data_IF_221138157452
#
_entry.id   IF_221138157452
#
_cell.length_a   1.000
_cell.length_b   1.000
_cell.length_c   1.000
_cell.angle_alpha   90.00
_cell.angle_beta   90.00
_cell.angle_gamma   90.00
#
_symmetry.space_group_name_H-M   'P 1'
#
loop_
_entity.id
_entity.type
_entity.pdbx_description
1 polymer ?
#
# COMPACT_ATOMS: atom_id res chain seq x y z
N UNK A 1 36.42 -13.85 -7.26
CA UNK A 1 36.76 -12.66 -6.16
C UNK A 1 35.76 -12.84 -4.29
N UNK A 2 36.00 -13.48 -3.63
CA UNK A 2 34.90 -13.40 -2.48
C UNK A 2 34.65 -12.27 -2.08
N UNK A 3 33.41 -11.31 -2.31
CA UNK A 3 33.22 -10.28 -1.83
C UNK A 3 33.26 -10.17 -0.14
N UNK A 4 34.33 -9.72 0.68
CA UNK A 4 34.49 -9.75 1.96
C UNK A 4 32.48 -8.60 2.41
N UNK A 5 31.37 -9.72 2.08
CA UNK A 5 30.47 -8.70 3.08
C UNK A 5 30.84 -8.02 4.50
N UNK A 6 30.61 -6.88 4.87
CA UNK A 6 30.58 -6.63 6.44
C UNK A 6 30.06 -8.03 7.31
N UNK A 7 31.19 -8.03 8.48
CA UNK A 7 30.80 -9.06 9.14
C UNK A 7 29.44 -8.17 9.86
N UNK A 8 28.22 -8.75 9.72
CA UNK A 8 27.19 -8.30 10.99
C UNK A 8 27.26 -9.22 12.35
N UNK A 9 27.17 -8.49 13.36
CA UNK A 9 26.90 -9.80 14.51
C UNK A 9 25.82 -10.59 14.61
N UNK A 10 25.84 -11.60 14.62
CA UNK A 10 24.61 -12.91 15.33
C UNK A 10 23.74 -11.59 15.98
N UNK A 11 22.61 -11.82 15.84
CA UNK A 11 21.15 -11.24 16.34
C UNK A 11 21.40 -9.58 16.34
N UNK A 12 22.06 -8.80 15.52
CA UNK A 12 22.15 -7.49 14.79
C UNK A 12 20.64 -7.48 14.26
N UNK A 13 19.98 -6.39 15.04
CA UNK A 13 18.70 -5.80 14.10
C UNK A 13 19.30 -5.02 12.64
N UNK A 14 18.84 -5.58 11.51
CA UNK A 14 19.29 -4.84 10.42
C UNK A 14 18.32 -3.76 9.76
N UNK A 15 18.75 -2.80 9.33
CA UNK A 15 18.05 -1.54 8.85
C UNK A 15 18.39 -1.42 7.43
N UNK A 16 17.18 -1.65 6.06
CA UNK A 16 17.20 -0.99 4.83
C UNK A 16 15.83 -0.27 4.34
N UNK A 17 16.94 1.10 4.27
CA UNK A 17 15.56 2.06 4.03
C UNK A 17 15.20 1.82 2.55
N UNK A 18 14.06 2.29 2.51
CA UNK A 18 13.11 2.54 1.07
C UNK A 18 12.77 3.81 1.21
N UNK A 19 12.21 4.20 -0.10
CA UNK A 19 11.50 5.35 -0.57
C UNK A 19 9.91 5.20 0.61
N UNK A 20 9.61 6.20 1.48
CA UNK A 20 8.32 5.83 2.19
C UNK A 20 8.12 4.68 3.33
N UNK A 21 9.20 3.61 3.76
CA UNK A 21 9.66 2.65 4.78
C UNK A 21 10.85 2.46 4.61
N UNK A 22 10.80 1.60 6.44
CA UNK A 22 12.44 0.50 6.27
C UNK A 22 11.78 -0.31 6.44
N UNK A 23 12.82 -1.29 5.78
CA UNK A 23 12.37 -2.76 5.78
C UNK A 23 13.54 -3.40 7.04
N UNK A 24 12.95 -4.26 7.98
CA UNK A 24 14.11 -4.61 9.03
C UNK A 24 13.97 -6.27 9.39
N UNK A 25 15.09 -6.94 9.78
CA UNK A 25 15.53 -8.11 9.96
C UNK A 25 16.24 -8.61 11.17
N UNK A 26 16.84 -9.33 11.34
CA UNK A 26 17.71 -10.10 12.47
C UNK A 26 18.95 -11.07 11.56
N UNK A 27 19.80 -10.45 11.85
CA UNK A 27 21.22 -11.22 11.41
C UNK A 27 21.30 -12.40 11.77
N UNK A 28 21.01 -14.15 10.91
CA UNK A 28 21.40 -15.12 11.88
C UNK A 28 22.42 -15.99 11.80
N UNK A 29 23.26 -14.93 11.33
CA UNK A 29 24.58 -15.63 11.17
C UNK A 29 24.95 -16.67 9.24
N UNK A 30 25.99 -16.67 8.74
CA UNK A 30 26.45 -16.96 7.63
C UNK A 30 25.25 -16.65 6.56
N UNK A 31 25.34 -15.19 6.47
CA UNK A 31 25.24 -14.71 5.66
C UNK A 31 23.62 -14.25 5.14
N UNK A 32 23.06 -15.17 6.50
CA UNK A 32 20.97 -15.04 6.41
C UNK A 32 20.81 -13.96 7.57
N UNK A 33 19.50 -13.35 6.78
CA UNK A 33 18.51 -12.32 7.72
C UNK A 33 17.20 -13.15 8.03
N UNK A 34 16.36 -13.24 8.90
CA UNK A 34 15.24 -13.25 9.22
C UNK A 34 14.20 -12.12 9.50
N UNK A 35 13.38 -12.27 8.42
CA UNK A 35 12.56 -11.08 7.99
C UNK A 35 11.00 -11.24 7.90
N UNK A 36 10.52 -10.35 7.94
CA UNK A 36 8.93 -10.70 7.42
C UNK A 36 9.55 -10.33 5.69
N UNK A 37 8.34 -11.01 4.47
CA UNK A 37 8.86 -11.40 3.17
C UNK A 37 8.55 -9.89 2.24
N UNK A 38 7.97 -8.81 3.56
CA UNK A 38 7.64 -7.62 2.44
C UNK A 38 6.49 -7.61 1.23
N UNK A 39 5.54 -6.31 1.44
CA UNK A 39 4.60 -6.40 0.41
C UNK A 39 5.11 -7.16 -0.95
N UNK A 40 6.00 -7.79 -1.69
CA UNK A 40 6.35 -7.92 -2.37
C UNK A 40 5.08 -9.70 -2.31
N UNK A 41 4.93 -10.08 -1.85
CA UNK A 41 4.45 -11.66 -1.24
C UNK A 41 3.01 -11.49 -0.85
N UNK A 42 2.29 -10.27 -0.54
CA UNK A 42 0.99 -10.74 -0.29
C UNK A 42 0.08 -11.64 -0.07
N UNK A 43 0.08 -12.77 -0.42
CA UNK A 43 -0.70 -13.73 -0.90
C UNK A 43 0.34 -15.67 -0.62
N UNK A 44 1.56 -14.81 0.55
CA UNK A 44 2.52 -15.76 0.53
C UNK A 44 1.68 -16.70 2.22
N UNK A 45 1.50 -17.54 2.36
CA UNK A 45 1.40 -18.70 3.41
C UNK A 45 1.76 -18.86 5.07
N UNK A 46 3.52 -18.02 4.30
CA UNK A 46 4.68 -17.65 5.64
C UNK A 46 4.87 -16.21 5.07
N UNK A 47 4.43 -15.23 6.51
CA UNK A 47 5.08 -13.62 5.99
C UNK A 47 6.59 -13.47 6.35
N UNK A 48 7.20 -14.45 7.16
CA UNK A 48 8.19 -14.54 8.19
C UNK A 48 9.24 -15.69 7.17
N UNK A 49 10.38 -14.86 6.78
CA UNK A 49 11.17 -16.37 6.24
C UNK A 49 12.99 -15.65 6.34
N UNK A 50 13.34 -16.59 5.77
CA UNK A 50 15.33 -16.41 6.45
C UNK A 50 15.48 -15.97 5.04
N UNK A 51 16.30 -15.18 4.14
CA UNK A 51 16.89 -15.03 2.93
C UNK A 51 18.49 -14.67 3.27
N UNK A 52 19.60 -14.79 1.91
CA UNK A 52 20.37 -13.89 2.31
C UNK A 52 20.77 -12.92 2.31
N UNK A 53 21.37 -12.31 2.88
CA UNK A 53 21.88 -10.51 3.33
C UNK A 53 21.78 -9.82 1.91
N UNK A 54 21.96 -10.31 0.92
CA UNK A 54 22.19 -9.55 -0.50
C UNK A 54 20.51 -9.48 -1.11
N UNK A 55 19.73 -10.62 -0.36
CA UNK A 55 18.28 -10.47 -1.32
C UNK A 55 17.55 -9.17 0.42
N UNK A 56 17.88 -9.45 1.35
CA UNK A 56 17.35 -8.78 2.33
C UNK A 56 17.38 -6.97 2.02
N UNK A 57 19.10 -7.19 1.32
CA UNK A 57 19.60 -5.55 1.12
C UNK A 57 19.19 -5.01 0.30
N UNK A 58 18.71 -5.92 -1.43
CA UNK A 58 18.61 -5.64 -2.67
C UNK A 58 19.59 -4.18 -2.94
N UNK A 59 20.39 -4.08 -3.05
CA UNK A 59 21.69 -3.36 -3.18
C UNK A 59 21.46 -2.25 -2.72
N UNK A 60 21.01 -2.49 -1.52
CA UNK A 60 21.06 -0.33 -0.32
C UNK A 60 21.70 -0.88 0.77
N UNK A 61 22.34 0.29 0.86
CA UNK A 61 22.69 0.00 2.52
C UNK A 61 22.13 -0.18 3.65
N UNK A 62 22.88 -1.37 4.46
CA UNK A 62 22.33 -1.76 5.63
C UNK A 62 23.20 -0.89 6.79
N UNK A 63 22.07 -0.33 7.78
CA UNK A 63 22.28 -0.17 9.06
C UNK A 63 21.87 -1.28 10.24
N UNK A 64 22.81 -0.86 11.51
CA UNK A 64 22.33 -1.66 12.19
C UNK A 64 21.92 -0.51 13.42
N UNK A 65 21.06 -1.28 14.44
CA UNK A 65 19.86 -0.87 15.13
C UNK A 65 20.57 -0.83 16.61
N UNK A 66 20.68 -0.30 17.47
CA UNK A 66 21.81 -0.09 18.97
C UNK A 66 20.56 0.13 19.90
N UNK A 67 20.59 -1.20 20.58
CA UNK A 67 19.96 -0.54 21.77
C UNK A 67 20.70 -0.88 23.49
N UNK A 68 20.36 -0.12 24.10
CA UNK A 68 20.94 0.08 24.78
C UNK A 68 21.01 -0.75 26.12
N UNK A 69 19.92 -1.23 25.94
CA UNK A 69 19.77 -2.54 27.11
C UNK A 69 19.12 -3.73 26.39
N UNK A 70 19.36 -4.41 25.57
CA UNK A 70 19.00 -5.43 25.20
C UNK A 70 18.40 -6.52 26.23
N UNK A 71 17.45 -7.38 26.20
CA UNK A 71 17.15 -7.79 27.29
C UNK A 71 17.58 -9.63 26.63
N UNK A 72 18.34 -10.19 25.38
CA UNK A 72 18.58 -10.92 25.20
C UNK A 72 19.56 -11.82 24.04
N UNK A 73 20.94 -11.84 24.56
CA UNK A 73 21.76 -12.59 23.91
C UNK A 73 21.67 -13.01 22.56
N UNK A 74 22.23 -12.41 21.56
CA UNK A 74 22.42 -12.76 19.91
C UNK A 74 21.87 -13.88 19.62
N UNK A 75 22.00 -15.37 20.48
CA UNK A 75 21.44 -16.61 19.82
C UNK A 75 20.36 -17.21 20.31
N UNK A 76 19.80 -16.29 21.75
CA UNK A 76 18.49 -16.03 22.01
C UNK A 76 17.69 -15.58 21.05
N UNK A 77 17.77 -14.52 20.76
CA UNK A 77 17.47 -13.15 19.94
C UNK A 77 16.60 -14.42 18.29
N UNK A 78 17.95 -14.97 17.96
CA UNK A 78 17.56 -15.82 16.60
C UNK A 78 16.79 -16.65 16.92
N UNK A 79 16.68 -17.49 17.85
CA UNK A 79 15.61 -18.52 18.43
C UNK A 79 14.46 -17.83 18.98
N UNK A 80 14.25 -16.61 19.09
CA UNK A 80 13.20 -15.96 19.20
C UNK A 80 12.15 -15.83 17.58
N UNK A 81 13.32 -15.16 16.66
CA UNK A 81 12.77 -14.82 15.49
C UNK A 81 12.56 -16.37 14.45
N UNK A 82 12.96 -17.58 14.89
CA UNK A 82 13.14 -18.50 14.59
C UNK A 82 11.49 -18.97 15.19
N UNK A 83 10.89 -18.87 16.43
CA UNK A 83 9.73 -19.45 16.97
C UNK A 83 8.69 -18.67 16.37
N UNK A 84 8.82 -17.55 15.65
CA UNK A 84 7.72 -16.84 15.09
C UNK A 84 7.77 -17.53 13.23
N UNK A 85 8.66 -17.75 12.97
CA UNK A 85 8.48 -18.19 10.96
C UNK A 85 7.32 -18.92 11.20
N UNK A 86 6.11 -19.44 11.74
CA UNK A 86 5.02 -20.22 11.74
C UNK A 86 3.79 -19.26 11.65
N UNK A 87 4.21 -18.15 12.66
CA UNK A 87 2.92 -17.21 12.50
C UNK A 87 2.07 -16.13 10.93
N UNK A 88 1.10 -16.53 11.00
CA UNK A 88 0.41 -16.27 9.57
C UNK A 88 -0.16 -14.81 9.82
N UNK A 89 0.27 -14.41 11.21
CA UNK A 89 -0.77 -12.70 11.47
C UNK A 89 -0.16 -11.54 10.26
N UNK A 90 -0.46 -11.13 9.30
CA UNK A 90 -0.45 -10.78 8.07
C UNK A 90 -1.32 -9.34 8.41
N UNK A 91 -0.93 -8.30 8.60
CA UNK A 91 -1.86 -6.79 8.34
C UNK A 91 -1.06 -5.71 8.24
N UNK A 92 -0.01 -5.93 8.40
CA UNK A 92 0.50 -4.30 8.20
C UNK A 92 2.47 -4.25 8.20
N UNK A 93 3.31 -4.59 7.39
CA UNK A 93 4.28 -4.99 7.50
C UNK A 93 5.46 -4.35 7.88
N UNK A 94 5.26 -2.98 7.58
CA UNK A 94 6.27 -2.04 8.00
C UNK A 94 6.97 -1.93 9.40
N UNK A 95 5.63 -1.40 10.02
CA UNK A 95 5.55 -1.50 11.79
C UNK A 95 5.98 -3.04 12.56
N UNK A 96 5.45 -3.80 11.60
CA UNK A 96 5.09 -4.84 12.43
C UNK A 96 6.71 -5.90 12.09
N UNK A 97 7.52 -5.28 10.92
CA UNK A 97 8.64 -5.95 11.08
C UNK A 97 9.70 -4.97 12.06
N UNK A 98 9.19 -3.90 12.55
CA UNK A 98 10.19 -3.08 13.43
C UNK A 98 9.50 -3.50 14.95
N UNK A 99 8.78 -4.01 15.00
CA UNK A 99 8.28 -4.62 16.39
C UNK A 99 9.10 -6.07 16.93
N UNK A 100 8.84 -6.85 15.35
CA UNK A 100 9.20 -8.32 15.70
C UNK A 100 10.54 -8.19 16.04
N UNK A 101 11.67 -7.60 15.55
CA UNK A 101 12.74 -7.82 15.47
C UNK A 101 13.20 -6.55 17.09
N UNK A 102 12.25 -5.64 17.87
CA UNK A 102 12.10 -5.25 19.38
C UNK A 102 12.07 -6.25 20.24
N UNK A 103 10.85 -6.99 19.61
CA UNK A 103 10.11 -8.06 20.55
C UNK A 103 11.34 -9.06 20.62
N UNK A 104 11.65 -9.45 19.56
CA UNK A 104 12.88 -10.74 19.88
C UNK A 104 14.46 -10.35 20.77
N UNK A 105 14.32 -8.54 20.47
CA UNK A 105 15.80 -8.25 21.48
C UNK A 105 15.11 -8.26 22.69
N UNK A 106 14.17 -6.97 22.74
CA UNK A 106 13.65 -6.95 24.41
C UNK A 106 12.92 -7.47 24.93
N UNK A 107 11.90 -8.41 24.31
CA UNK A 107 10.64 -8.94 24.92
C UNK A 107 9.75 -8.10 25.25
N UNK A 108 9.41 -7.07 24.26
CA UNK A 108 8.34 -6.26 24.29
C UNK A 108 7.16 -6.73 23.68
N UNK A 109 6.38 -7.10 23.62
CA UNK A 109 5.43 -7.56 22.93
C UNK A 109 4.85 -6.35 22.84
N UNK A 110 4.70 -5.96 21.19
CA UNK A 110 4.11 -4.27 20.52
C UNK A 110 2.59 -4.91 21.16
N UNK A 111 2.37 -3.63 21.91
CA UNK A 111 0.81 -4.02 22.31
C UNK A 111 -0.39 -4.32 21.72
N UNK A 112 -0.73 -5.72 21.35
CA UNK A 112 -1.95 -5.88 20.47
C UNK A 112 -2.64 -5.19 20.25
N UNK A 113 -3.27 -4.22 21.11
CA UNK A 113 -4.35 -3.42 21.07
C UNK A 113 -4.19 -2.26 19.93
N UNK A 114 -2.85 -1.69 20.12
CA UNK A 114 -2.12 -0.57 19.61
C UNK A 114 -1.76 -0.77 18.22
N UNK A 115 -1.64 -2.47 17.52
CA UNK A 115 -1.29 -2.88 16.71
C UNK A 115 -2.74 -3.02 16.06
N UNK A 116 -3.90 -3.77 16.54
CA UNK A 116 -5.20 -3.81 16.00
C UNK A 116 -5.87 -2.27 15.96
N UNK A 117 -5.56 -1.38 16.35
CA UNK A 117 -6.35 -0.34 15.86
C UNK A 117 -5.30 0.11 14.90
N UNK A 118 -4.23 0.60 14.88
CA UNK A 118 -3.31 0.75 13.25
C UNK A 118 -4.01 0.28 12.50
N UNK A 119 -4.21 -1.28 12.06
CA UNK A 119 -4.79 -1.77 11.18
C UNK A 119 -6.00 -1.32 10.96
N UNK A 120 -6.98 -1.22 11.89
CA UNK A 120 -8.52 -0.45 12.21
C UNK A 120 -8.66 0.55 11.22
N UNK A 121 -7.00 2.04 11.52
CA UNK A 121 -7.49 3.14 10.85
C UNK A 121 -6.95 2.71 9.71
N UNK A 122 -6.09 2.18 9.23
CA UNK A 122 -5.36 1.84 7.72
C UNK A 122 -6.86 1.55 6.90
N UNK A 123 -6.89 0.68 7.50
CA UNK A 123 -8.34 -0.09 6.43
C UNK A 123 -9.61 0.70 6.43
N UNK A 124 -9.93 1.62 7.27
CA UNK A 124 -11.13 2.59 6.92
C UNK A 124 -10.60 3.53 6.40
N UNK A 125 -9.44 4.06 6.51
CA UNK A 125 -8.71 5.14 5.52
C UNK A 125 -8.45 4.49 3.89
N UNK A 126 -8.58 3.39 3.45
CA UNK A 126 -8.38 2.99 1.88
C UNK A 126 -9.95 2.75 2.01
N UNK A 127 -11.03 2.02 2.80
CA UNK A 127 -12.19 1.87 2.50
C UNK A 127 -12.87 3.78 2.14
N UNK A 128 -12.56 4.31 2.43
CA UNK A 128 -12.97 5.80 2.76
C UNK A 128 -12.09 6.42 1.56
N UNK A 129 -11.34 6.33 0.88
CA UNK A 129 -10.39 6.91 -0.34
C UNK A 129 -11.13 6.31 -1.72
N UNK A 130 -11.54 4.74 -1.51
CA UNK A 130 -12.21 3.97 -2.47
C UNK A 130 -13.41 4.88 -2.66
N UNK A 131 -14.12 4.36 -1.50
CA UNK A 131 -15.83 5.35 -1.72
C UNK A 131 -15.82 6.89 -2.33
N UNK A 132 -14.70 7.97 -1.83
CA UNK A 132 -14.85 8.78 -2.44
C UNK A 132 -14.39 9.27 -3.83
N UNK A 133 -13.37 8.06 -4.51
CA UNK A 133 -13.37 7.77 -5.88
C UNK A 133 -14.42 7.16 -6.49
N UNK A 134 -15.04 6.77 -6.03
CA UNK A 134 -16.41 6.04 -6.93
C UNK A 134 -17.40 7.64 -6.85
N UNK A 135 -17.85 8.02 -5.58
CA UNK A 135 -19.23 8.83 -5.66
C UNK A 135 -18.21 10.15 -6.36
N UNK A 136 -16.98 10.48 -7.23
CA UNK A 136 -16.44 11.70 -7.87
C UNK A 136 -16.64 10.75 -9.17
N UNK A 137 -16.30 9.20 -9.36
CA UNK A 137 -16.66 9.19 -10.71
C UNK A 137 -18.22 8.66 -11.05
N UNK A 138 -19.20 8.93 -10.38
CA UNK A 138 -20.63 8.65 -10.51
C UNK A 138 -20.92 10.21 -10.22
N UNK A 139 -20.96 10.69 -9.95
CA UNK A 139 -21.48 11.82 -10.06
C UNK A 139 -20.59 12.73 -11.51
N UNK A 140 -19.33 12.57 -11.84
CA UNK A 140 -19.38 13.11 -13.12
C UNK A 140 -19.89 12.18 -14.13
N UNK A 141 -20.26 10.96 -14.49
CA UNK A 141 -20.91 10.57 -15.02
C UNK A 141 -22.44 10.77 -15.28
N UNK A 142 -23.36 11.21 -13.99
CA UNK A 142 -24.40 11.87 -14.03
C UNK A 142 -24.68 12.99 -14.52
N UNK A 143 -23.75 14.34 -14.19
CA UNK A 143 -23.04 15.42 -15.28
C UNK A 143 -23.45 15.18 -16.56
N UNK A 144 -22.44 14.23 -16.84
CA UNK A 144 -22.20 14.09 -18.49
C UNK A 144 -23.46 13.71 -19.39
N UNK A 145 -24.06 12.89 -18.26
CA UNK A 145 -25.42 12.40 -19.17
C UNK A 145 -26.56 13.43 -19.03
N UNK A 146 -26.49 14.14 -18.06
CA UNK A 146 -27.71 15.33 -18.13
C UNK A 146 -27.10 16.38 -18.96
N UNK A 147 -26.00 16.66 -19.02
CA UNK A 147 -25.90 17.69 -20.41
C UNK A 147 -25.88 17.16 -21.79
N UNK A 148 -25.37 15.84 -22.01
CA UNK A 148 -25.94 15.12 -23.00
C UNK A 148 -27.50 15.28 -23.67
N UNK A 149 -28.41 15.39 -22.30
CA UNK A 149 -29.56 15.14 -22.57
C UNK A 149 -30.13 16.74 -23.04
N UNK A 150 -29.18 17.53 -22.07
CA UNK A 150 -29.64 18.66 -22.48
C UNK A 150 -29.38 19.47 -23.53
N UNK A 151 -27.93 19.07 -24.01
CA UNK A 151 -27.24 19.57 -25.52
C UNK A 151 -28.36 18.77 -26.86
N UNK A 152 -28.71 17.42 -26.98
CA UNK A 152 -29.26 17.24 -27.92
C UNK A 152 -31.11 17.54 -27.82
N UNK A 153 -31.56 18.20 -26.88
CA UNK A 153 -32.58 18.77 -26.67
C UNK A 153 -32.70 20.45 -26.95
N UNK A 154 -31.60 21.01 -26.69
CA UNK A 154 -31.09 22.23 -27.44
C UNK A 154 -31.13 22.00 -29.29
N UNK A 155 -30.15 20.96 -29.37
CA UNK A 155 -30.04 21.05 -30.47
C UNK A 155 -31.27 20.85 -31.40
N UNK A 156 -32.29 19.23 -30.86
CA UNK A 156 -33.88 19.30 -31.66
C UNK A 156 -34.37 20.38 -31.86
N UNK A 157 -34.19 21.64 -30.87
CA UNK A 157 -35.03 22.82 -30.57
C UNK A 157 -34.41 23.45 -31.60
N UNK A 158 -33.05 23.87 -31.98
CA UNK A 158 -32.89 24.58 -33.14
C UNK A 158 -33.02 24.12 -34.43
N UNK A 159 -32.73 22.98 -34.76
CA UNK A 159 -33.08 22.40 -35.89
C UNK A 159 -34.50 22.69 -36.17
N UNK A 160 -35.51 22.43 -35.19
CA UNK A 160 -37.28 23.29 -35.01
C UNK A 160 -37.44 24.28 -35.52
N UNK A 161 -37.04 25.00 -35.14
CA UNK A 161 -36.21 26.77 -35.73
C UNK A 161 -35.97 27.02 -37.41
N UNK A 162 -35.15 26.09 -37.32
CA UNK A 162 -34.44 26.56 -38.82
C UNK A 162 -35.08 26.22 -39.49
N UNK A 163 -36.41 24.93 -39.21
CA UNK A 163 -37.30 24.58 -40.42
C UNK A 163 -38.91 25.40 -40.35
N UNK A 164 -38.70 26.39 -41.06
CA UNK A 164 -39.97 27.19 -41.26
C UNK A 164 -40.75 26.48 -41.57
N UNK A 165 -41.82 25.95 -40.87
CA UNK A 165 -43.14 25.22 -41.44
C UNK A 165 -43.74 25.66 -42.84
N UNK A 166 -43.72 24.70 -43.81
CA UNK A 166 -44.21 24.84 -45.13
C UNK A 166 -45.72 26.14 -45.23
N UNK A 167 -46.71 25.04 -43.92
CA UNK A 167 -47.42 26.45 -44.54
C UNK A 167 -47.36 27.39 -43.98
N UNK A 168 -46.39 28.26 -43.44
CA UNK A 168 -46.26 30.04 -43.14
C UNK A 168 -45.28 30.44 -44.26
N UNK A 169 -44.57 29.47 -44.96
CA UNK A 169 -44.27 29.65 -46.55
C UNK A 169 -45.15 29.96 -47.82
N UNK A 170 -46.32 29.02 -47.84
CA UNK A 170 -47.45 29.08 -48.47
C UNK A 170 -48.46 30.98 -48.40
N UNK A 171 -48.48 30.90 -46.67
CA UNK A 171 -49.19 32.13 -46.10
C UNK A 171 -48.56 33.08 -46.78
N UNK A 172 -47.30 33.53 -47.01
CA UNK A 172 -46.60 34.92 -47.48
C UNK A 172 -46.72 34.63 -48.97
N UNK A 173 -46.50 33.56 -49.36
CA UNK A 173 -47.05 33.39 -50.95
C UNK A 173 -48.13 34.26 -51.20
N UNK A 174 -49.09 33.88 -50.60
CA UNK A 174 -50.41 34.35 -51.36
C UNK A 174 -50.79 35.50 -50.73
N UNK A 175 -50.43 36.11 -49.43
CA UNK A 175 -50.47 37.83 -49.14
C UNK A 175 -49.35 38.69 -49.62
N UNK A 176 -48.81 38.18 -50.91
CA UNK A 176 -48.05 39.27 -51.63
C UNK A 176 -48.14 39.42 -53.28
N UNK A 177 -49.51 38.69 -53.43
CA UNK A 177 -50.41 39.14 -54.62
C UNK A 177 -51.37 39.73 -54.68
#
# INVERSE_FOLDING_TARGET
MQQRHPRFPIGAHLIVKHFGYSHHGIYAGRGRVIHYSGFAHIFKKHPIEMTSIQRFARDKPIYIRNYPSPRYKAKTVVRRMRSRMHENHYHLIINNCEHLCTWAITGVESSTQVERMQRRLATIGYVSSVMSYMNGLMLTVATACFAIVLYIKMMLRRQAKKSVPAYLQLKQKHSKK
#
